data_IF_180572722458
#
_entry.id   IF_180572722458
#
_cell.length_a   1.000
_cell.length_b   1.000
_cell.length_c   1.000
_cell.angle_alpha   90.00
_cell.angle_beta   90.00
_cell.angle_gamma   90.00
#
_symmetry.space_group_name_H-M   'P 1'
#
loop_
_entity.id
_entity.type
_entity.pdbx_description
1 polymer ?
#
# COMPACT_ATOMS: atom_id res chain seq x y z
N UNK A 1 -14.32 -2.86 1.97
CA UNK A 1 -15.10 -2.51 1.64
C UNK A 1 -15.41 -1.13 2.14
N UNK A 2 -16.28 -0.57 0.68
CA UNK A 2 -16.41 1.01 1.07
C UNK A 2 -16.80 1.49 2.45
N UNK A 3 -16.21 2.37 2.32
CA UNK A 3 -17.04 3.45 4.12
C UNK A 3 -17.63 4.55 3.26
N UNK A 4 -18.45 5.02 4.65
CA UNK A 4 -19.26 6.26 4.28
C UNK A 4 -18.05 7.06 4.25
N UNK A 5 -17.97 7.57 2.83
CA UNK A 5 -16.77 9.30 2.93
C UNK A 5 -16.05 8.69 1.62
N UNK A 6 -16.36 7.29 1.36
CA UNK A 6 -15.05 7.12 0.18
C UNK A 6 -16.11 7.62 -1.55
N UNK A 7 -14.88 8.44 -2.39
CA UNK A 7 -15.49 9.16 -3.20
C UNK A 7 -14.85 8.23 -4.50
N UNK A 8 -15.98 7.25 -5.18
CA UNK A 8 -15.67 6.15 -6.39
C UNK A 8 -15.72 7.15 -7.56
N UNK A 9 -14.15 7.85 -8.25
CA UNK A 9 -14.67 7.62 -9.52
C UNK A 9 -14.45 6.71 -10.70
N UNK A 10 -15.33 7.09 -11.75
CA UNK A 10 -15.27 5.72 -12.72
C UNK A 10 -14.60 6.90 -13.74
N UNK A 11 -13.49 6.15 -14.25
CA UNK A 11 -12.70 6.78 -15.72
C UNK A 11 -13.76 6.43 -16.87
N UNK A 12 -13.41 7.27 -17.73
CA UNK A 12 -14.18 7.38 -19.33
C UNK A 12 -13.39 5.88 -19.64
N UNK A 13 -13.99 5.04 -20.72
CA UNK A 13 -14.20 3.79 -21.25
C UNK A 13 -13.23 4.07 -22.26
N UNK A 14 -11.87 3.39 -22.03
CA UNK A 14 -11.17 3.24 -23.08
C UNK A 14 -11.87 2.26 -24.61
N UNK A 15 -12.04 2.84 -25.58
CA UNK A 15 -12.53 1.69 -26.71
C UNK A 15 -11.21 1.27 -27.41
N UNK A 16 -10.99 -0.10 -27.15
CA UNK A 16 -10.23 -0.94 -27.53
C UNK A 16 -10.70 -1.97 -29.20
N UNK A 17 -10.35 -1.26 -30.64
CA UNK A 17 -10.37 -2.39 -31.72
C UNK A 17 -9.56 -3.43 -31.96
N UNK A 18 -10.23 -4.52 -31.92
CA UNK A 18 -9.69 -5.22 -32.49
C UNK A 18 -9.90 -5.95 -33.82
N UNK A 19 -8.66 -6.28 -35.21
CA UNK A 19 -9.25 -6.42 -36.04
C UNK A 19 -9.44 -8.24 -36.15
N UNK A 20 -10.58 -8.57 -36.59
CA UNK A 20 -11.13 -9.84 -36.48
C UNK A 20 -11.00 -11.01 -37.99
N UNK A 21 -11.10 -11.59 -38.33
CA UNK A 21 -11.62 -12.17 -39.34
C UNK A 21 -12.53 -12.54 -39.18
N UNK A 22 -13.97 -12.36 -40.40
CA UNK A 22 -15.21 -13.05 -40.58
C UNK A 22 -15.14 -14.42 -40.87
N UNK A 23 -16.43 -14.56 -40.21
CA UNK A 23 -16.57 -16.34 -39.95
C UNK A 23 -15.74 -17.41 -39.15
N UNK A 24 -15.09 -17.19 -38.14
CA UNK A 24 -14.86 -17.33 -37.28
C UNK A 24 -14.91 -17.42 -35.99
N UNK A 25 -15.17 -18.01 -34.62
CA UNK A 25 -15.12 -17.24 -33.10
C UNK A 25 -13.99 -17.04 -32.84
N UNK A 26 -14.06 -16.03 -32.19
CA UNK A 26 -12.86 -15.24 -31.26
C UNK A 26 -13.51 -15.17 -30.05
N UNK A 27 -12.59 -15.65 -29.06
CA UNK A 27 -12.25 -15.56 -27.85
C UNK A 27 -11.74 -14.41 -27.14
N UNK A 28 -12.18 -13.16 -26.54
CA UNK A 28 -11.69 -11.82 -26.20
C UNK A 28 -11.63 -12.13 -24.86
N UNK A 29 -10.47 -12.26 -24.15
CA UNK A 29 -10.68 -12.61 -22.53
C UNK A 29 -9.89 -10.64 -21.97
N UNK A 30 -10.46 -10.33 -21.23
CA UNK A 30 -10.40 -9.25 -20.48
C UNK A 30 -9.38 -9.67 -19.23
N UNK A 31 -7.85 -9.14 -20.04
CA UNK A 31 -7.36 -9.11 -18.82
C UNK A 31 -7.35 -7.73 -17.97
N UNK A 32 -7.83 -8.35 -16.77
CA UNK A 32 -8.48 -7.22 -16.25
C UNK A 32 -7.71 -6.19 -15.87
N UNK A 33 -7.39 -4.88 -15.93
CA UNK A 33 -6.81 -3.64 -15.36
C UNK A 33 -6.07 -3.84 -14.00
N UNK A 34 -4.62 -4.12 -14.78
CA UNK A 34 -4.10 -4.22 -13.08
C UNK A 34 -3.97 -3.52 -12.09
N UNK A 35 -4.17 -3.62 -11.00
CA UNK A 35 -4.40 -2.87 -10.25
C UNK A 35 -3.15 -2.77 -9.25
N UNK A 36 -2.80 -1.10 -9.02
CA UNK A 36 -1.65 -0.76 -8.85
C UNK A 36 -0.72 -0.78 -7.25
N UNK A 37 0.30 -1.66 -6.64
CA UNK A 37 1.20 -1.79 -5.74
C UNK A 37 2.10 -0.99 -5.36
N UNK A 38 2.08 -0.31 -4.62
CA UNK A 38 3.20 0.71 -4.19
C UNK A 38 3.50 0.35 -2.31
N UNK A 39 4.99 0.22 -2.56
CA UNK A 39 5.73 -0.21 -1.15
C UNK A 39 6.69 0.15 -1.15
N UNK A 40 6.91 1.39 -0.61
CA UNK A 40 8.33 2.06 0.39
C UNK A 40 9.03 1.43 1.16
N UNK A 41 9.86 1.27 1.36
CA UNK A 41 10.69 0.25 2.61
C UNK A 41 12.05 1.70 2.47
N UNK A 42 11.99 1.63 4.33
CA UNK A 42 12.69 2.41 4.80
C UNK A 42 13.17 1.54 6.11
N UNK A 43 14.75 1.92 6.61
CA UNK A 43 15.37 1.56 7.42
C UNK A 43 16.32 2.52 8.36
N UNK A 44 15.58 2.80 9.59
CA UNK A 44 16.53 3.80 10.33
C UNK A 44 15.77 5.40 9.87
N UNK A 45 14.72 5.28 9.34
CA UNK A 45 13.91 6.51 8.87
C UNK A 45 14.49 6.87 7.20
N UNK A 46 15.69 6.58 6.70
CA UNK A 46 16.11 6.62 5.59
C UNK A 46 15.43 5.34 4.30
N UNK A 47 15.28 5.46 3.26
CA UNK A 47 14.55 4.68 2.29
C UNK A 47 15.93 4.01 1.73
N UNK A 48 15.41 2.72 1.64
CA UNK A 48 15.82 1.24 1.34
C UNK A 48 16.16 1.19 -0.21
N UNK A 49 17.66 1.73 -1.09
CA UNK A 49 17.54 2.37 -2.25
C UNK A 49 18.43 0.82 -3.17
N UNK A 50 18.20 0.61 -4.01
CA UNK A 50 19.20 -0.22 -4.42
C UNK A 50 19.39 -1.67 -4.10
N UNK A 51 17.84 -2.30 -3.07
CA UNK A 51 17.78 -3.39 -2.89
C UNK A 51 17.59 -4.50 -3.79
N UNK A 52 17.55 -5.52 -4.13
CA UNK A 52 17.04 -6.78 -4.65
C UNK A 52 15.68 -7.30 -3.89
N UNK A 53 14.74 -7.04 -4.49
CA UNK A 53 13.44 -7.95 -4.12
C UNK A 53 12.92 -8.80 -4.79
N UNK A 54 12.12 -9.42 -4.34
CA UNK A 54 11.40 -10.63 -5.10
C UNK A 54 9.70 -10.31 -4.60
N UNK A 55 8.87 -10.31 -5.21
CA UNK A 55 7.72 -10.16 -4.65
C UNK A 55 6.61 -10.59 -5.39
N UNK A 56 5.90 -12.43 -4.12
CA UNK A 56 5.40 -13.30 -4.88
C UNK A 56 4.05 -13.16 -4.79
N UNK A 57 3.01 -13.23 -5.46
CA UNK A 57 1.43 -12.76 -5.92
C UNK A 57 0.86 -13.84 -6.40
N UNK A 58 0.38 -14.92 -5.67
CA UNK A 58 0.16 -16.12 -6.24
C UNK A 58 0.56 -16.59 -7.23
N UNK A 59 0.83 -17.06 -8.40
CA UNK A 59 1.61 -17.61 -9.40
C UNK A 59 2.29 -16.16 -10.10
N UNK A 60 1.81 -14.97 -9.84
CA UNK A 60 2.69 -14.11 -10.18
C UNK A 60 3.97 -13.45 -9.45
N UNK A 61 5.21 -13.61 -10.35
CA UNK A 61 6.52 -13.31 -9.26
C UNK A 61 7.28 -12.07 -10.06
N UNK A 62 7.39 -11.10 -9.20
CA UNK A 62 8.20 -9.59 -9.56
C UNK A 62 9.29 -9.54 -8.77
N UNK A 63 10.56 -9.49 -9.81
CA UNK A 63 11.64 -8.92 -9.04
C UNK A 63 12.44 -8.16 -9.61
N UNK A 64 13.21 -7.40 -8.84
CA UNK A 64 13.82 -6.13 -9.57
C UNK A 64 14.54 -5.39 -7.91
N UNK A 65 14.78 -4.28 -7.97
CA UNK A 65 15.38 -3.60 -6.89
C UNK A 65 14.27 -2.26 -6.94
N UNK A 66 14.70 -2.00 -5.52
CA UNK A 66 13.99 -0.74 -4.97
C UNK A 66 14.64 0.21 -5.64
N UNK A 67 13.68 1.52 -6.05
CA UNK A 67 14.22 2.50 -6.62
C UNK A 67 15.27 3.92 -5.55
N UNK A 68 15.89 4.89 -6.09
CA UNK A 68 16.42 5.99 -5.40
C UNK A 68 15.69 6.33 -3.93
N UNK A 69 14.02 5.81 -4.18
CA UNK A 69 13.08 6.25 -2.67
C UNK A 69 13.03 5.00 -1.94
N UNK A 70 13.28 4.00 -2.08
CA UNK A 70 13.07 2.85 -1.32
C UNK A 70 11.51 2.01 -2.19
N UNK A 71 11.11 3.11 -3.03
CA UNK A 71 9.67 2.22 -3.75
C UNK A 71 9.95 1.39 -5.06
N UNK A 72 8.93 0.44 -4.67
CA UNK A 72 8.46 -0.67 -5.18
C UNK A 72 6.88 -0.26 -5.84
N UNK A 73 6.80 -0.54 -7.06
CA UNK A 73 5.79 0.00 -8.11
C UNK A 73 5.98 -1.25 -9.21
N UNK A 74 4.69 -1.82 -9.26
CA UNK A 74 3.95 -2.85 -10.07
C UNK A 74 2.73 -3.13 -9.95
N UNK A 75 2.04 -3.33 -11.10
CA UNK A 75 0.69 -3.78 -11.67
C UNK A 75 0.65 -5.09 -11.02
N UNK A 76 -0.58 -5.44 -10.47
CA UNK A 76 -0.67 -6.56 -9.36
C UNK A 76 -1.91 -7.07 -10.05
N UNK A 77 -2.98 -8.13 -9.84
CA UNK A 77 -3.52 -9.13 -9.96
C UNK A 77 -5.15 -8.00 -9.33
N UNK A 78 -5.85 -8.16 -10.24
CA UNK A 78 -7.50 -7.66 -9.48
C UNK A 78 -7.67 -8.35 -8.41
N UNK A 79 -7.88 -8.24 -7.31
CA UNK A 79 -8.46 -9.07 -6.14
C UNK A 79 -6.88 -9.43 -5.68
N UNK A 80 -5.85 -9.77 -5.46
CA UNK A 80 -4.99 -10.04 -4.83
C UNK A 80 -5.11 -9.57 -3.36
N UNK A 81 -4.95 -10.57 -2.38
CA UNK A 81 -5.37 -10.24 -0.93
C UNK A 81 -4.10 -10.84 -0.66
N UNK A 82 -2.92 -11.22 -0.57
CA UNK A 82 -2.00 -11.58 -0.25
C UNK A 82 -0.87 -11.31 -1.30
N UNK A 83 0.16 -10.95 -0.58
CA UNK A 83 1.78 -11.47 -0.91
C UNK A 83 3.10 -11.53 0.21
N UNK A 84 4.12 -12.35 -0.40
CA UNK A 84 4.97 -12.79 0.07
C UNK A 84 5.86 -11.73 -0.61
N UNK A 85 6.89 -10.60 0.03
CA UNK A 85 8.18 -9.66 -0.20
C UNK A 85 9.26 -10.30 0.64
N UNK A 86 10.12 -10.99 -0.20
CA UNK A 86 11.54 -10.98 -0.16
C UNK A 86 12.19 -9.61 -0.32
N UNK A 87 13.36 -9.33 0.60
CA UNK A 87 14.00 -8.16 0.32
C UNK A 87 14.99 -8.28 1.29
N UNK A 88 16.46 -7.88 0.72
CA UNK A 88 17.61 -7.77 1.34
C UNK A 88 17.71 -9.18 2.36
N UNK A 89 17.15 -10.30 2.38
CA UNK A 89 17.29 -11.38 3.01
C UNK A 89 16.38 -12.06 4.08
N UNK A 90 15.28 -10.65 3.90
CA UNK A 90 14.03 -10.62 4.81
C UNK A 90 12.96 -10.84 4.51
N UNK A 91 11.54 -11.36 4.50
CA UNK A 91 10.47 -12.08 3.79
C UNK A 91 9.53 -11.47 4.72
N UNK A 92 8.60 -10.78 3.85
CA UNK A 92 7.50 -10.09 4.36
C UNK A 92 6.01 -10.72 4.27
N UNK A 93 4.97 -10.90 4.97
CA UNK A 93 3.52 -11.46 4.71
C UNK A 93 3.23 -9.72 4.80
N UNK A 94 2.60 -9.68 3.27
CA UNK A 94 1.50 -8.55 3.17
C UNK A 94 0.20 -8.75 2.21
N UNK A 95 -0.72 -8.12 3.16
CA UNK A 95 -2.09 -8.31 2.97
C UNK A 95 -2.53 -7.10 2.06
N UNK A 96 -3.14 -7.20 0.88
CA UNK A 96 -3.42 -6.69 -0.02
C UNK A 96 -4.94 -6.04 -0.31
N UNK A 97 -5.25 -5.03 -0.69
CA UNK A 97 -6.62 -4.63 -0.92
C UNK A 97 -7.55 -4.58 0.91
N UNK A 98 -7.20 -4.25 2.27
CA UNK A 98 -7.90 -4.52 3.11
C UNK A 98 -7.63 -2.66 3.47
N UNK A 99 -6.60 -2.23 3.39
CA UNK A 99 -5.88 -0.89 3.82
C UNK A 99 -7.40 -0.03 3.94
N UNK A 100 -8.42 0.16 5.10
CA UNK A 100 -8.85 1.46 5.41
C UNK A 100 -8.52 2.94 4.81
N UNK A 101 -9.27 3.62 4.83
CA UNK A 101 -9.27 5.30 5.17
C UNK A 101 -8.62 5.51 6.13
N UNK A 102 -7.78 6.04 6.36
CA UNK A 102 -6.36 7.09 7.11
C UNK A 102 -7.37 7.35 8.49
N UNK A 103 -8.51 8.12 8.13
CA UNK A 103 -9.44 8.64 8.72
C UNK A 103 -10.32 7.97 9.73
N UNK A 104 -10.22 6.55 9.59
CA UNK A 104 -10.81 5.48 10.13
C UNK A 104 -9.81 4.70 11.24
N UNK A 105 -10.34 4.44 12.34
CA UNK A 105 -9.46 3.84 13.83
C UNK A 105 -8.31 2.79 12.87
N UNK A 106 -9.21 1.39 12.41
CA UNK A 106 -8.13 0.63 11.35
C UNK A 106 -7.48 1.36 10.40
N UNK A 107 -8.11 2.38 9.48
CA UNK A 107 -6.76 2.72 8.73
C UNK A 107 -5.60 3.53 9.10
N UNK A 108 -5.91 4.37 10.44
CA UNK A 108 -4.87 4.84 11.34
C UNK A 108 -3.91 3.81 11.56
N UNK A 109 -4.54 2.85 12.39
CA UNK A 109 -3.65 1.89 13.23
C UNK A 109 -2.70 0.99 12.01
N UNK A 110 -2.98 0.53 11.01
CA UNK A 110 -2.48 -0.36 9.86
C UNK A 110 -1.34 0.60 8.84
N UNK A 111 -1.66 1.99 9.22
CA UNK A 111 -0.23 2.90 8.63
C UNK A 111 0.76 3.12 9.57
N UNK A 112 0.58 3.28 11.06
CA UNK A 112 1.35 3.18 12.17
C UNK A 112 1.93 1.69 12.22
N UNK A 113 1.30 0.82 11.77
CA UNK A 113 1.95 -0.43 12.14
C UNK A 113 2.54 -0.47 10.68
N UNK A 114 2.59 -0.50 9.75
CA UNK A 114 3.36 -0.14 8.65
C UNK A 114 4.55 0.48 8.18
N UNK A 115 4.72 1.82 9.13
CA UNK A 115 5.45 2.82 9.23
C UNK A 115 6.59 2.25 10.77
N UNK A 116 6.00 1.11 11.47
CA UNK A 116 7.01 0.68 12.27
C UNK A 116 6.56 1.34 13.55
N UNK A 117 6.02 2.77 13.86
CA UNK A 117 5.01 3.52 15.18
C UNK A 117 4.34 2.72 16.43
N UNK A 118 3.71 1.45 15.63
CA UNK A 118 2.83 0.49 16.32
C UNK A 118 3.44 -0.80 16.11
N UNK A 119 3.17 -1.63 17.49
CA UNK A 119 3.00 -3.15 16.78
C UNK A 119 2.16 -3.84 16.52
N UNK A 120 2.08 -4.93 15.24
CA UNK A 120 0.48 -5.15 15.10
C UNK A 120 -0.24 -6.03 15.94
N UNK A 121 0.14 -6.16 17.13
CA UNK A 121 -0.71 -7.16 18.36
C UNK A 121 -1.22 -5.95 19.19
N UNK A 122 -0.58 -4.68 19.11
CA UNK A 122 -1.14 -3.76 19.83
C UNK A 122 -2.39 -3.59 20.46
N UNK A 123 -3.21 -3.92 21.35
CA UNK A 123 -4.77 -4.02 21.52
C UNK A 123 -5.40 -2.32 22.43
N UNK A 124 -4.34 -2.11 22.67
CA UNK A 124 -4.34 -0.78 23.65
C UNK A 124 -4.62 0.56 23.28
N UNK A 125 -5.11 1.02 23.52
CA UNK A 125 -5.16 2.51 23.14
C UNK A 125 -4.57 3.48 23.44
N UNK A 126 -3.93 2.86 24.64
CA UNK A 126 -2.51 4.17 25.20
C UNK A 126 -1.32 3.62 24.03
N UNK A 127 -0.91 2.63 23.82
CA UNK A 127 -0.07 2.46 22.41
C UNK A 127 -0.33 2.81 21.93
N UNK A 128 -1.77 3.56 20.64
CA UNK A 128 -1.92 3.80 19.70
C UNK A 128 -1.53 5.23 20.11
N UNK A 129 -1.89 6.13 21.60
CA UNK A 129 -1.60 7.27 21.74
C UNK A 129 -0.20 7.75 21.68
N UNK A 130 0.76 6.47 22.29
CA UNK A 130 2.01 6.98 22.15
C UNK A 130 2.37 6.92 20.72
N UNK A 131 1.98 5.58 20.03
CA UNK A 131 2.59 5.13 18.70
C UNK A 131 2.50 7.14 17.76
N UNK A 132 1.11 7.51 17.96
CA UNK A 132 0.57 8.68 17.45
C UNK A 132 1.75 10.07 17.82
N UNK A 133 1.78 9.56 19.29
CA UNK A 133 3.31 11.04 19.45
C UNK A 133 4.60 10.95 19.20
N UNK A 134 4.82 9.31 18.78
CA UNK A 134 6.11 9.14 17.69
C UNK A 134 6.26 9.86 16.88
N UNK A 135 4.74 9.54 16.04
CA UNK A 135 5.26 9.60 14.70
C UNK A 135 5.17 10.78 15.09
N UNK A 136 4.21 11.67 15.63
CA UNK A 136 4.40 13.38 15.48
C UNK A 136 5.84 13.91 16.15
N UNK A 137 6.60 13.39 17.05
CA UNK A 137 7.54 13.73 17.16
C UNK A 137 8.79 13.26 16.05
N UNK A 138 8.62 12.46 15.28
CA UNK A 138 9.42 12.16 14.08
C UNK A 138 9.12 12.93 12.98
N UNK A 139 8.08 13.40 12.96
CA UNK A 139 7.77 13.69 11.81
C UNK A 139 7.70 15.34 12.23
N UNK A 140 8.03 16.02 12.78
CA UNK A 140 8.48 17.21 13.45
C UNK A 140 7.18 18.19 13.68
N UNK A 141 6.16 17.51 14.34
CA UNK A 141 4.55 17.82 14.88
C UNK A 141 4.85 17.91 15.86
N UNK A 142 3.39 18.61 16.89
CA UNK A 142 3.50 18.49 18.47
C UNK A 142 2.43 17.24 18.99
N UNK A 143 4.04 16.67 19.49
CA UNK A 143 3.76 15.27 20.25
C UNK A 143 2.62 15.01 21.24
N UNK A 144 1.24 15.33 20.87
CA UNK A 144 -0.01 15.64 21.77
C UNK A 144 -0.42 14.21 21.70
N UNK A 145 -0.25 13.08 20.78
CA UNK A 145 -0.97 11.66 21.25
C UNK A 145 -2.12 11.52 20.39
N UNK A 146 -2.63 12.75 19.97
CA UNK A 146 -4.28 13.19 19.84
C UNK A 146 -3.98 13.23 18.04
N UNK A 147 -4.84 12.16 17.28
CA UNK A 147 -4.87 12.41 15.80
C UNK A 147 -5.89 13.81 15.42
N UNK A 148 -4.97 14.58 14.87
CA UNK A 148 -5.30 16.01 14.26
C UNK A 148 -5.58 16.07 12.49
N UNK A 149 -5.95 16.56 11.77
CA UNK A 149 -5.83 16.98 10.05
C UNK A 149 -4.40 16.96 9.97
N UNK A 150 -3.60 17.41 10.98
CA UNK A 150 -1.98 17.99 10.02
C UNK A 150 -1.17 16.50 10.86
N UNK A 151 -1.43 15.64 11.39
CA UNK A 151 -1.11 14.69 11.63
C UNK A 151 -1.74 13.25 10.57
N UNK A 152 -3.15 13.36 10.03
CA UNK A 152 -3.83 12.51 9.09
C UNK A 152 -3.05 12.88 7.60
N UNK A 153 -2.85 14.34 7.52
CA UNK A 153 -2.08 14.41 6.26
C UNK A 153 -0.78 14.04 6.25
N UNK A 154 0.12 14.07 7.09
CA UNK A 154 1.95 13.75 7.13
C UNK A 154 1.57 12.39 7.05
N UNK A 155 0.46 11.47 7.97
CA UNK A 155 0.75 10.18 8.31
C UNK A 155 -0.18 9.62 6.50
N UNK A 156 -0.32 10.24 5.72
CA UNK A 156 -0.73 10.27 4.34
C UNK A 156 0.26 10.57 3.64
N UNK A 157 1.17 11.47 4.00
CA UNK A 157 2.41 11.88 3.00
C UNK A 157 3.54 10.55 3.37
N UNK A 158 3.50 10.19 4.57
CA UNK A 158 4.86 9.03 5.03
C UNK A 158 5.15 7.93 4.38
N UNK A 159 3.27 7.18 4.42
CA UNK A 159 2.69 6.34 3.90
C UNK A 159 2.56 6.17 2.31
N UNK A 160 2.84 7.38 1.86
CA UNK A 160 2.94 7.88 0.41
C UNK A 160 1.32 7.51 -0.31
N UNK A 161 0.33 6.87 0.68
CA UNK A 161 -1.45 6.84 0.01
C UNK A 161 -2.56 8.14 0.80
#
# INVERSE_FOLDING_TARGET
MLKPGDAVTLPDKEIRQVPCATGRTHTFRLKGIPERFRLRLHEDGAPRTKVPYRLVIGDVTHEGETNEQGLIECGIPPGAREATLEVGGEEYTLSLGTLQPVSTEEGLRARLVNLGFLADEASEEDARSEAVARFQAEYGLMPSGTVDEQTLHKLREAHGA
#
